data_IF_352366116603
#
_entry.id   IF_352366116603
#
_cell.length_a   1.000
_cell.length_b   1.000
_cell.length_c   1.000
_cell.angle_alpha   90.00
_cell.angle_beta   90.00
_cell.angle_gamma   90.00
#
_symmetry.space_group_name_H-M   'P 1'
#
loop_
_entity.id
_entity.type
_entity.pdbx_description
1 polymer ?
#
# COMPACT_ATOMS: atom_id res chain seq x y z
N UNK A 1 -11.56 4.72 8.35
CA UNK A 1 -10.59 5.30 7.55
C UNK A 1 -10.12 6.55 7.43
N UNK A 2 -9.55 7.55 7.96
CA UNK A 2 -9.05 8.97 7.60
C UNK A 2 -8.06 9.28 6.83
N UNK A 3 -8.69 9.23 5.04
CA UNK A 3 -7.90 9.48 4.22
C UNK A 3 -8.17 11.45 3.92
N UNK A 4 -7.05 11.98 3.21
CA UNK A 4 -5.90 11.65 2.85
C UNK A 4 -5.06 11.26 4.14
N UNK A 5 -3.92 10.92 3.99
CA UNK A 5 -2.65 10.97 5.44
C UNK A 5 -1.90 11.74 4.84
N UNK A 6 -1.29 12.79 6.05
CA UNK A 6 0.13 13.36 5.97
C UNK A 6 1.28 12.66 6.46
N UNK A 7 2.17 12.71 5.59
CA UNK A 7 3.44 11.88 5.82
C UNK A 7 4.91 12.73 5.18
N UNK A 8 5.53 13.77 6.31
CA UNK A 8 7.00 14.43 5.61
C UNK A 8 6.29 16.03 5.27
N UNK A 9 5.24 16.09 4.96
CA UNK A 9 4.64 17.26 4.51
C UNK A 9 3.96 17.08 3.43
N UNK A 10 4.38 15.93 2.94
CA UNK A 10 2.97 15.66 1.63
C UNK A 10 2.05 14.95 1.96
N UNK A 11 0.73 15.25 0.91
CA UNK A 11 -0.32 14.51 1.04
C UNK A 11 -0.54 13.34 0.25
N UNK A 12 -0.63 11.98 1.20
CA UNK A 12 -1.00 10.86 0.55
C UNK A 12 -2.54 10.16 -0.18
N UNK A 13 -2.74 9.78 -1.32
CA UNK A 13 -4.36 9.26 -1.63
C UNK A 13 -3.95 7.66 -1.50
N UNK A 14 -5.21 7.31 -0.87
CA UNK A 14 -5.22 5.89 -1.56
C UNK A 14 -4.98 5.22 -2.66
N UNK A 15 -4.22 4.34 -3.16
CA UNK A 15 -3.94 3.87 -4.45
C UNK A 15 -5.66 3.37 -5.68
N UNK A 16 -6.41 3.65 -5.95
CA UNK A 16 -7.22 3.02 -6.59
C UNK A 16 -7.24 2.01 -6.98
N UNK A 17 -8.14 0.61 -6.79
CA UNK A 17 -8.25 -0.37 -7.13
C UNK A 17 -8.21 -0.44 -8.70
N UNK A 18 -8.80 0.35 -9.59
CA UNK A 18 -8.54 0.63 -10.96
C UNK A 18 -7.16 0.38 -10.93
N UNK A 19 -6.23 0.69 -10.83
CA UNK A 19 -4.77 0.78 -10.82
C UNK A 19 -4.33 -0.63 -10.73
N UNK A 20 -4.61 -1.25 -9.40
CA UNK A 20 -4.44 -2.43 -9.49
C UNK A 20 -4.57 -3.48 -10.68
N UNK A 21 -5.87 -3.63 -11.28
CA UNK A 21 -6.56 -4.49 -11.66
C UNK A 21 -6.41 -3.60 -13.10
N UNK A 22 -5.98 -2.80 -13.41
CA UNK A 22 -5.06 -2.17 -14.72
C UNK A 22 -4.74 -3.32 -15.56
N UNK A 23 -4.51 -3.17 -17.00
CA UNK A 23 -4.01 -4.59 -17.53
C UNK A 23 -2.60 -4.36 -17.82
N UNK A 24 -2.20 -3.12 -17.95
CA UNK A 24 -0.61 -2.85 -17.66
C UNK A 24 -0.08 -3.46 -16.44
N UNK A 25 -0.62 -3.11 -15.40
CA UNK A 25 -0.13 -3.62 -13.83
C UNK A 25 0.44 -4.67 -13.82
N UNK A 26 1.36 -5.02 -13.58
CA UNK A 26 2.31 -6.16 -13.03
C UNK A 26 2.98 -6.71 -11.87
N UNK A 27 3.43 -7.54 -11.36
CA UNK A 27 4.22 -7.89 -10.93
C UNK A 27 5.52 -7.92 -11.15
N UNK A 28 6.39 -6.74 -10.31
CA UNK A 28 7.47 -6.72 -10.67
C UNK A 28 8.57 -8.30 -10.43
N UNK A 29 9.23 -8.29 -10.51
CA UNK A 29 10.19 -9.67 -10.40
C UNK A 29 9.26 -10.92 -9.52
N UNK A 30 10.12 -12.12 -9.58
CA UNK A 30 9.46 -13.26 -8.98
C UNK A 30 10.33 -13.70 -7.57
N UNK A 31 10.19 -13.96 -6.19
CA UNK A 31 10.70 -13.94 -5.35
C UNK A 31 9.92 -13.48 -3.86
N UNK A 32 10.42 -13.53 -3.37
CA UNK A 32 9.33 -13.08 -1.32
C UNK A 32 10.83 -12.20 -0.34
N UNK A 33 10.29 -12.04 0.01
CA UNK A 33 8.93 -11.27 0.45
C UNK A 33 8.69 -10.32 -0.69
N UNK A 34 7.37 -10.27 -0.65
CA UNK A 34 6.92 -9.51 -1.68
C UNK A 34 6.30 -8.26 -1.29
N UNK A 35 5.99 -6.82 -1.69
CA UNK A 35 5.52 -5.48 -1.22
C UNK A 35 4.49 -5.00 -2.50
N UNK A 36 3.55 -4.60 -1.79
CA UNK A 36 2.35 -3.96 -2.52
C UNK A 36 1.86 -2.78 -2.40
N UNK A 37 1.18 -1.91 -3.39
CA UNK A 37 1.64 -0.32 -3.73
C UNK A 37 0.01 -0.28 -2.94
N UNK A 38 0.27 1.20 -1.86
CA UNK A 38 -0.95 0.89 -0.96
C UNK A 38 -1.65 2.63 -0.52
N UNK A 39 -0.72 3.54 -1.29
CA UNK A 39 -1.10 4.72 -1.54
C UNK A 39 0.25 6.02 -2.30
N UNK A 40 -0.42 6.64 -2.93
CA UNK A 40 0.65 7.69 -3.65
C UNK A 40 0.49 9.14 -3.31
N UNK A 41 1.47 9.74 -3.90
CA UNK A 41 1.21 11.39 -3.94
C UNK A 41 2.00 11.75 -4.92
N UNK A 42 1.46 12.68 -5.83
CA UNK A 42 2.74 13.65 -7.17
C UNK A 42 3.48 14.57 -6.42
N UNK A 43 4.59 14.37 -6.87
CA UNK A 43 5.98 15.08 -7.17
C UNK A 43 5.83 16.11 -7.98
N UNK A 44 6.46 16.92 -7.83
CA UNK A 44 7.32 17.53 -8.81
C UNK A 44 6.55 18.50 -10.29
N UNK A 45 5.62 19.10 -9.42
CA UNK A 45 4.53 19.86 -10.01
C UNK A 45 3.60 18.43 -10.88
N UNK A 46 3.33 17.37 -10.18
CA UNK A 46 2.45 16.27 -10.77
C UNK A 46 3.04 15.60 -12.04
N UNK A 47 4.64 15.83 -11.96
CA UNK A 47 5.42 15.15 -13.44
C UNK A 47 5.80 13.73 -12.65
N UNK A 48 5.62 13.35 -11.31
CA UNK A 48 5.75 12.08 -11.50
C UNK A 48 4.97 11.59 -9.90
N UNK A 49 4.79 10.66 -9.49
CA UNK A 49 4.23 9.61 -8.35
C UNK A 49 5.37 9.26 -7.13
N UNK A 50 4.96 9.25 -6.01
CA UNK A 50 5.78 8.54 -5.17
C UNK A 50 4.51 7.84 -4.52
N UNK A 51 5.12 6.42 -4.58
CA UNK A 51 4.11 5.39 -4.47
C UNK A 51 4.57 4.21 -3.20
N UNK A 52 3.97 4.02 -2.22
CA UNK A 52 4.33 3.56 -0.88
C UNK A 52 3.94 2.20 -0.94
N UNK A 53 4.58 1.26 -1.26
CA UNK A 53 4.38 -0.60 -0.79
C UNK A 53 4.90 -0.84 0.65
N UNK A 54 3.55 -1.35 1.03
CA UNK A 54 3.77 -1.93 2.00
C UNK A 54 4.10 -3.69 1.97
N UNK A 55 4.68 -4.28 3.20
CA UNK A 55 4.62 -5.75 3.61
C UNK A 55 3.13 -6.28 3.61
N UNK A 56 3.03 -7.07 3.83
CA UNK A 56 1.92 -7.79 4.02
C UNK A 56 1.08 -7.85 5.80
N UNK A 57 2.72 -8.05 6.13
CA UNK A 57 2.22 -8.73 7.56
C UNK A 57 3.31 -7.95 7.91
N UNK A 58 4.58 -7.06 7.89
CA UNK A 58 5.70 -6.56 8.51
C UNK A 58 5.46 -5.13 8.43
N UNK A 59 5.75 -4.21 9.00
CA UNK A 59 5.55 -2.82 9.33
C UNK A 59 6.18 -1.87 8.34
N UNK A 60 7.05 -2.92 7.23
CA UNK A 60 7.98 -2.12 6.63
C UNK A 60 6.98 -1.21 5.22
N UNK A 61 7.56 -0.32 4.90
CA UNK A 61 7.43 0.81 3.77
C UNK A 61 9.10 1.38 3.17
N UNK A 62 8.35 0.46 1.31
CA UNK A 62 9.21 0.74 0.90
C UNK A 62 8.83 2.14 0.08
N UNK A 63 9.22 3.42 -0.39
CA UNK A 63 8.81 4.65 -1.25
C UNK A 63 9.75 4.47 -2.46
N UNK A 64 8.59 4.25 -3.68
CA UNK A 64 8.97 4.01 -4.70
C UNK A 64 8.75 5.45 -5.92
N UNK A 65 9.23 5.95 -6.76
CA UNK A 65 9.00 7.06 -7.76
C UNK A 65 9.20 6.88 -8.81
N UNK A 66 7.55 7.13 -9.44
CA UNK A 66 7.50 6.49 -10.90
C UNK A 66 7.02 7.91 -11.47
N UNK A 67 7.27 7.97 -12.97
CA UNK A 67 6.90 8.52 -14.06
C UNK A 67 4.98 8.80 -13.59
N UNK A 68 4.83 9.84 -13.75
CA UNK A 68 3.30 10.31 -13.78
C UNK A 68 2.73 10.97 -15.37
N UNK A 69 1.49 10.39 -15.54
CA UNK A 69 0.59 10.45 -16.58
C UNK A 69 -0.85 11.49 -16.19
N UNK A 70 -1.04 12.81 -16.57
CA UNK A 70 -1.70 13.35 -16.09
C UNK A 70 -3.22 12.91 -17.25
N UNK A 71 -4.31 12.57 -17.12
CA UNK A 71 -5.57 12.14 -17.73
C UNK A 71 -6.42 13.18 -17.74
N UNK A 72 -7.50 13.53 -18.55
CA UNK A 72 -8.56 13.92 -19.09
C UNK A 72 -9.19 14.37 -18.02
N UNK A 73 -9.64 13.77 -16.88
CA UNK A 73 -10.90 14.33 -15.79
C UNK A 73 -9.92 14.80 -14.94
N UNK A 74 -8.47 15.53 -15.13
CA UNK A 74 -7.74 16.01 -14.10
C UNK A 74 -7.11 15.02 -13.26
N UNK A 75 -7.30 13.89 -13.23
CA UNK A 75 -6.83 12.75 -12.29
C UNK A 75 -4.93 12.46 -13.03
N UNK A 76 -4.31 11.69 -12.38
CA UNK A 76 -3.02 11.60 -12.30
C UNK A 76 -2.65 10.19 -12.48
N UNK A 77 -2.11 9.26 -13.31
CA UNK A 77 -1.81 7.76 -13.10
C UNK A 77 -0.34 7.65 -13.09
N UNK A 78 0.14 6.43 -13.00
CA UNK A 78 1.86 5.89 -13.49
C UNK A 78 1.82 5.78 -14.42
N UNK A 79 2.62 6.49 -15.20
CA UNK A 79 2.99 6.59 -16.46
C UNK A 79 3.18 5.16 -17.06
N UNK A 80 3.71 4.37 -16.71
CA UNK A 80 3.17 2.58 -16.79
C UNK A 80 2.08 1.89 -16.87
N UNK A 81 0.99 2.62 -16.65
CA UNK A 81 -0.62 2.48 -16.93
C UNK A 81 -0.94 2.90 -18.48
N UNK A 82 -0.20 3.59 -19.00
CA UNK A 82 -0.14 4.83 -20.28
C UNK A 82 0.20 3.99 -21.17
N UNK A 83 1.82 4.24 -21.01
CA UNK A 83 2.82 4.11 -22.25
C UNK A 83 2.76 2.61 -22.44
N UNK A 84 3.11 2.53 -24.20
CA UNK A 84 3.05 1.04 -24.43
C UNK A 84 4.23 0.35 -24.36
N UNK A 85 4.06 -1.14 -23.74
CA UNK A 85 5.54 -1.78 -23.53
C UNK A 85 6.45 -1.78 -22.10
N UNK A 86 5.22 -0.09 -21.19
CA UNK A 86 5.81 -0.28 -19.77
C UNK A 86 4.86 -0.95 -19.33
N UNK A 87 4.87 -1.25 -17.70
CA UNK A 87 4.39 -1.92 -16.84
C UNK A 87 4.47 -1.32 -15.73
N UNK A 88 3.44 -0.73 -15.04
CA UNK A 88 3.14 -0.36 -13.62
C UNK A 88 3.86 -1.05 -12.61
N UNK A 89 4.32 -1.25 -11.30
CA UNK A 89 4.66 -2.43 -11.04
C UNK A 89 3.81 -2.38 -9.83
N UNK A 90 2.35 -3.22 -10.15
CA UNK A 90 1.62 -2.99 -8.66
C UNK A 90 2.01 -3.62 -7.30
N UNK A 91 2.80 -4.69 -7.48
CA UNK A 91 3.73 -5.02 -6.24
C UNK A 91 5.16 -5.31 -6.77
N UNK A 92 5.93 -5.29 -5.78
CA UNK A 92 7.34 -5.19 -5.98
C UNK A 92 8.18 -6.78 -4.76
N UNK A 93 9.50 -7.00 -5.44
CA UNK A 93 9.98 -7.63 -4.41
C UNK A 93 11.21 -6.85 -4.50
N UNK A 94 11.59 -5.99 -3.35
CA UNK A 94 12.72 -5.25 -2.77
C UNK A 94 14.23 -5.80 -3.01
N UNK A 95 14.81 -4.55 -3.59
CA UNK A 95 16.35 -5.27 -3.60
C UNK A 95 16.88 -3.92 -2.92
N UNK A 96 16.62 -3.61 -1.72
CA UNK A 96 16.98 -2.13 -1.14
C UNK A 96 15.94 -2.23 0.25
N UNK A 97 16.36 -1.48 1.49
CA UNK A 97 16.31 -2.06 2.75
C UNK A 97 14.60 -1.18 2.77
N UNK A 98 13.30 -1.51 3.62
CA UNK A 98 12.87 -0.13 3.61
C UNK A 98 13.53 0.74 3.93
N UNK A 99 12.34 1.96 3.07
CA UNK A 99 12.50 3.39 4.27
C UNK A 99 11.65 3.91 5.00
N UNK A 100 10.48 3.29 5.32
CA UNK A 100 9.32 3.72 6.66
C UNK A 100 8.96 2.72 6.66
N UNK A 101 7.69 3.04 7.36
CA UNK A 101 6.64 2.27 8.28
C UNK A 101 5.34 2.43 8.20
N UNK A 102 4.75 1.29 7.56
CA UNK A 102 3.10 1.79 7.23
C UNK A 102 2.17 1.79 8.19
N UNK A 103 1.28 2.96 7.94
CA UNK A 103 0.34 3.31 8.76
C UNK A 103 -0.92 2.78 8.83
N UNK A 104 -1.59 3.34 9.82
CA UNK A 104 -2.63 2.20 10.17
C UNK A 104 -4.00 2.41 9.16
N UNK A 105 -4.17 3.44 8.38
CA UNK A 105 -4.66 3.58 6.89
C UNK A 105 -4.69 2.73 6.07
N UNK A 106 -3.17 2.65 5.78
CA UNK A 106 -2.41 1.64 4.80
C UNK A 106 -2.41 0.56 4.78
N UNK A 107 -2.70 0.69 6.12
CA UNK A 107 -2.64 -0.96 6.49
C UNK A 107 -4.42 -1.41 6.52
N UNK A 108 -5.10 -0.72 6.26
CA UNK A 108 -6.81 -1.22 6.73
C UNK A 108 -7.02 -1.42 4.88
N UNK A 109 -6.38 -0.17 3.81
CA UNK A 109 -6.35 -0.30 2.42
C UNK A 109 -5.85 -1.11 1.93
N UNK A 110 -4.53 -1.78 2.49
CA UNK A 110 -3.86 -2.87 1.52
C UNK A 110 -4.85 -3.84 1.93
N UNK A 111 -5.56 -4.30 2.99
CA UNK A 111 -6.98 -5.39 3.25
C UNK A 111 -7.58 -5.28 1.97
N UNK A 112 -8.22 -3.78 2.58
CA UNK A 112 -9.58 -3.88 1.15
C UNK A 112 -9.11 -4.24 -0.62
N UNK A 113 -7.90 -3.26 -0.23
CA UNK A 113 -7.54 -3.46 -2.23
C UNK A 113 -7.00 -4.71 -2.48
N UNK A 114 -6.57 -5.69 -1.15
CA UNK A 114 -5.80 -6.85 -2.34
C UNK A 114 -5.84 -8.09 -1.03
N UNK A 115 -6.58 -8.13 -0.14
CA UNK A 115 -6.67 -9.43 0.64
C UNK A 115 -7.56 -10.61 0.19
N UNK A 116 -8.20 -10.01 -1.02
CA UNK A 116 -8.66 -10.93 -1.77
C UNK A 116 -7.96 -11.61 -3.63
N UNK A 117 -6.94 -11.02 -3.32
CA UNK A 117 -6.18 -11.50 -4.36
C UNK A 117 -4.67 -12.09 -3.71
N UNK A 118 -4.51 -11.66 -2.67
CA UNK A 118 -3.12 -12.47 -1.64
C UNK A 118 -3.30 -13.24 -0.49
N UNK A 119 -3.16 -14.62 -0.55
CA UNK A 119 -3.40 -15.37 0.73
C UNK A 119 -2.60 -14.59 2.03
N UNK A 120 -1.03 -14.28 1.91
CA UNK A 120 -0.17 -13.53 3.04
C UNK A 120 -1.09 -12.41 3.04
N UNK A 121 -2.14 -11.57 3.01
CA UNK A 121 -2.64 -10.46 3.55
C UNK A 121 -3.81 -10.88 4.87
N UNK A 122 -4.03 -10.44 5.95
CA UNK A 122 -4.73 -10.94 6.64
C UNK A 122 -5.97 -10.58 6.62
N UNK A 123 -6.96 -11.24 6.24
CA UNK A 123 -8.63 -10.84 6.15
C UNK A 123 -8.53 -10.65 6.95
N UNK A 124 -9.72 -9.59 7.03
CA UNK A 124 -10.43 -8.51 8.09
C UNK A 124 -11.02 -9.75 9.01
N UNK A 125 -11.46 -10.32 8.53
CA UNK A 125 -11.94 -11.20 9.75
C UNK A 125 -10.59 -12.34 10.55
N UNK A 126 -9.86 -12.00 10.54
CA UNK A 126 -8.56 -12.93 11.69
C UNK A 126 -8.28 -11.96 12.71
N UNK A 127 -8.70 -10.44 12.22
CA UNK A 127 -8.00 -9.64 13.44
C UNK A 127 -9.10 -9.44 14.38
N UNK A 128 -10.81 -9.81 14.31
CA UNK A 128 -11.14 -9.63 15.41
C UNK A 128 -10.67 -10.56 16.69
N UNK A 129 -9.63 -11.61 16.36
CA UNK A 129 -9.63 -12.43 17.37
C UNK A 129 -8.34 -12.46 18.57
N UNK A 130 -7.64 -11.16 18.07
CA UNK A 130 -6.84 -10.84 18.85
C UNK A 130 -6.87 -9.41 19.90
N UNK A 131 -8.12 -9.58 20.40
CA UNK A 131 -8.78 -8.54 21.35
C UNK A 131 -9.42 -9.88 22.56
N UNK A 132 -9.00 -10.52 23.25
CA UNK A 132 -9.78 -11.39 24.13
C UNK A 132 -8.36 -12.09 25.14
N UNK A 133 -7.26 -11.83 25.70
CA UNK A 133 -6.85 -11.77 26.85
C UNK A 133 -6.36 -11.07 27.61
N UNK A 134 -6.58 -9.76 28.51
CA UNK A 134 -6.29 -9.20 29.34
C UNK A 134 -7.54 -9.01 30.30
N UNK A 135 -8.15 -9.62 31.37
CA UNK A 135 -8.75 -9.74 32.32
C UNK A 135 -7.98 -10.16 33.69
N UNK A 136 -6.55 -9.24 34.41
CA UNK A 136 -6.25 -9.11 35.71
C UNK A 136 -7.33 -8.92 36.63
N UNK A 137 -7.77 -9.66 37.51
CA UNK A 137 -8.85 -9.45 38.57
C UNK A 137 -8.43 -10.22 39.32
N UNK A 138 -7.03 -9.60 39.99
CA UNK A 138 -6.74 -9.93 42.08
C UNK A 138 -8.22 -9.89 42.68
N UNK A 139 -8.30 -10.84 43.13
CA UNK A 139 -9.27 -11.19 44.71
C UNK A 139 -8.72 -12.48 45.50
N UNK A 140 -8.52 -12.79 46.66
CA UNK A 140 -8.94 -11.76 47.58
C UNK A 140 -8.00 -12.21 49.04
N UNK A 141 -7.73 -11.55 49.77
CA UNK A 141 -7.10 -12.13 50.86
C UNK A 141 -7.85 -12.85 52.13
N UNK A 142 -7.22 -14.03 52.68
CA UNK A 142 -7.65 -14.42 54.18
C UNK A 142 -6.74 -15.98 54.16
#
# INVERSE_FOLDING_TARGET
MSWPIEIDGQTFDPIPASWISHPDAADRRAGSPRIYAVSATTDYNGKRLQIRYAHPTEPYVLVYTTGAYAIDNGGVVPAGLVERGSHWPRSIVPRTDPTDIVREPEREHMIEVWGDRVDAIPSPDTTADRQLVADGGDSDAQ
#
